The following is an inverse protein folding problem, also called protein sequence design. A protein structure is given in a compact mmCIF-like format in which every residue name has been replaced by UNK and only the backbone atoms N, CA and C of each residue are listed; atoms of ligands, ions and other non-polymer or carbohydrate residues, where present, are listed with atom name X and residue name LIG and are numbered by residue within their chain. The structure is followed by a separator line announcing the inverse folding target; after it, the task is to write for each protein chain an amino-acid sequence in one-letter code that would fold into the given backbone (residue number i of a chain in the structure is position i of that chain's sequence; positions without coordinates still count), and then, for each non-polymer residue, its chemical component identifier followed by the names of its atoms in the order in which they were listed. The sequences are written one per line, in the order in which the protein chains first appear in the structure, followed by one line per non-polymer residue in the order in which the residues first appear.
data_IF_679250419118
#
_entry.id   IF_679250419118
#
_cell.length_a   1.000
_cell.length_b   1.000
_cell.length_c   1.000
_cell.angle_alpha   90.00
_cell.angle_beta   90.00
_cell.angle_gamma   90.00
#
_symmetry.space_group_name_H-M   'P 1'
#
loop_
_entity.id
_entity.type
_entity.pdbx_description
1 polymer ?
#
# COMPACT_ATOMS: atom_id res chain seq x y z
N UNK A 1 17.69 -3.68 2.23
CA UNK A 1 18.05 -3.66 3.60
C UNK A 1 19.33 -3.39 3.99
N UNK A 2 19.74 -2.40 4.75
CA UNK A 2 20.68 -2.51 4.95
C UNK A 2 21.83 -2.93 6.30
N UNK A 3 20.25 -3.08 7.38
CA UNK A 3 20.15 -3.99 8.33
C UNK A 3 20.74 -5.62 8.33
N UNK A 4 20.21 -5.96 7.17
CA UNK A 4 20.04 -7.20 7.06
C UNK A 4 21.04 -7.58 6.00
N UNK A 5 22.22 -6.54 5.33
CA UNK A 5 23.55 -6.77 4.48
C UNK A 5 24.31 -6.85 6.10
N UNK A 6 24.12 -5.69 6.70
CA UNK A 6 25.45 -5.73 7.70
C UNK A 6 25.44 -6.89 9.04
N UNK A 7 24.04 -7.52 9.18
CA UNK A 7 23.99 -8.10 10.60
C UNK A 7 23.85 -9.45 9.83
N UNK A 8 24.02 -9.95 8.33
CA UNK A 8 24.55 -11.28 7.55
C UNK A 8 25.45 -11.53 7.14
N UNK A 9 26.45 -10.31 6.63
CA UNK A 9 27.27 -10.23 5.87
C UNK A 9 26.99 -10.54 4.44
N UNK A 10 25.73 -10.12 4.24
CA UNK A 10 25.51 -10.37 2.83
C UNK A 10 26.10 -10.12 1.50
N UNK A 11 26.57 -11.26 0.53
CA UNK A 11 27.85 -10.63 -0.36
C UNK A 11 26.93 -10.84 -1.92
N UNK A 12 27.20 -11.55 -2.84
CA UNK A 12 26.73 -11.54 -4.18
C UNK A 12 25.26 -12.39 -4.59
N UNK A 13 24.83 -11.46 -5.35
CA UNK A 13 23.60 -12.76 -5.54
C UNK A 13 24.07 -14.06 -6.35
N UNK A 14 23.17 -15.57 -5.39
CA UNK A 14 23.42 -16.50 -6.38
C UNK A 14 22.93 -16.59 -7.28
N UNK A 15 23.09 -16.41 -8.57
CA UNK A 15 22.30 -16.56 -9.78
C UNK A 15 21.54 -17.95 -10.04
N UNK A 16 22.41 -19.13 -9.57
CA UNK A 16 21.83 -20.51 -9.76
C UNK A 16 21.13 -20.84 -9.01
N UNK A 17 21.17 -20.61 -7.93
CA UNK A 17 19.87 -20.87 -6.36
C UNK A 17 18.92 -19.68 -6.29
N UNK A 18 18.71 -18.68 -7.33
CA UNK A 18 17.55 -17.85 -7.24
C UNK A 18 16.75 -18.36 -8.40
N UNK A 19 15.29 -17.75 -7.89
CA UNK A 19 14.52 -18.25 -9.02
C UNK A 19 12.83 -17.24 -9.09
N UNK A 20 12.64 -17.01 -10.39
CA UNK A 20 11.23 -17.06 -10.09
C UNK A 20 10.45 -17.70 -9.75
N UNK A 21 9.68 -17.43 -9.00
CA UNK A 21 8.49 -18.66 -8.28
C UNK A 21 7.56 -18.59 -8.95
N UNK A 22 6.72 -17.34 -9.07
CA UNK A 22 5.88 -17.02 -10.24
C UNK A 22 5.60 -15.48 -10.46
N UNK A 23 4.68 -15.66 -11.39
CA UNK A 23 4.68 -14.07 -11.86
C UNK A 23 3.26 -14.25 -12.38
N UNK A 24 2.24 -13.09 -12.07
CA UNK A 24 0.87 -12.99 -12.46
C UNK A 24 0.34 -12.02 -12.86
N UNK A 25 -0.29 -11.57 -13.31
CA UNK A 25 -0.67 -10.32 -14.53
C UNK A 25 -2.02 -10.07 -14.07
N UNK A 26 -2.50 -9.18 -13.57
CA UNK A 26 -4.02 -8.58 -13.20
C UNK A 26 -4.10 -7.31 -13.90
N UNK A 27 -5.27 -6.94 -14.08
CA UNK A 27 -5.42 -5.67 -15.30
C UNK A 27 -5.01 -4.38 -14.88
N UNK A 28 -4.66 -4.23 -13.43
CA UNK A 28 -4.06 -2.85 -13.21
C UNK A 28 -2.72 -3.10 -12.00
N UNK A 29 -2.67 -4.56 -12.11
CA UNK A 29 -1.22 -4.84 -11.39
C UNK A 29 -0.27 -5.98 -11.99
N UNK A 30 0.76 -6.12 -11.74
CA UNK A 30 1.96 -7.42 -11.77
C UNK A 30 2.69 -7.84 -10.24
N UNK A 31 2.29 -9.11 -10.19
CA UNK A 31 3.12 -9.18 -8.80
C UNK A 31 3.88 -11.03 -9.20
N UNK A 32 5.14 -10.36 -9.11
CA UNK A 32 5.99 -11.24 -9.25
C UNK A 32 7.08 -11.43 -7.47
N UNK A 33 6.91 -13.18 -7.28
CA UNK A 33 7.43 -13.42 -6.30
C UNK A 33 9.05 -14.02 -6.83
N UNK A 34 10.24 -13.72 -6.24
CA UNK A 34 11.37 -14.56 -6.06
C UNK A 34 12.17 -15.04 -5.69
N UNK A 35 12.70 -15.78 -5.59
CA UNK A 35 13.20 -16.49 -4.18
C UNK A 35 14.88 -15.56 -4.54
N UNK A 36 15.35 -14.49 -4.06
CA UNK A 36 16.63 -14.47 -4.22
C UNK A 36 17.85 -15.29 -3.21
N UNK A 37 18.99 -15.58 -3.26
CA UNK A 37 19.65 -16.57 -2.62
C UNK A 37 20.72 -15.46 -2.95
N UNK A 38 21.89 -15.45 -1.16
CA UNK A 38 23.10 -14.74 -1.37
C UNK A 38 24.42 -15.61 -0.81
N UNK A 39 24.99 -15.10 -1.23
CA UNK A 39 26.27 -15.96 -0.34
C UNK A 39 26.75 -14.58 0.70
N UNK A 40 26.95 -15.36 2.28
CA UNK A 40 27.10 -14.70 2.81
C UNK A 40 28.33 -15.38 3.52
N UNK A 41 29.03 -14.65 4.74
CA UNK A 41 30.22 -15.02 5.28
C UNK A 41 29.51 -15.13 6.92
N UNK A 42 28.55 -14.79 7.42
CA UNK A 42 27.75 -14.97 8.32
C UNK A 42 26.55 -14.93 7.79
N UNK A 43 26.19 -17.11 8.24
CA UNK A 43 24.82 -16.97 7.88
C UNK A 43 24.26 -17.06 9.31
N UNK A 44 22.43 -17.16 9.22
CA UNK A 44 21.79 -17.50 10.29
C UNK A 44 21.85 -19.01 10.85
N UNK A 45 22.05 -18.86 12.02
CA UNK A 45 22.36 -19.97 12.91
C UNK A 45 22.34 -21.38 12.76
N UNK A 46 20.39 -21.29 12.14
CA UNK A 46 20.11 -23.07 11.41
C UNK A 46 20.34 -22.96 10.36
N UNK A 47 21.29 -22.60 9.05
CA UNK A 47 21.90 -22.49 8.07
C UNK A 47 23.45 -23.11 8.05
N UNK A 48 23.40 -23.98 7.69
CA UNK A 48 25.21 -24.71 7.63
C UNK A 48 25.60 -24.52 6.08
N UNK A 49 24.96 -24.06 5.26
CA UNK A 49 25.58 -23.47 4.01
C UNK A 49 25.65 -21.71 4.35
N UNK A 50 27.16 -21.63 3.08
CA UNK A 50 27.06 -19.84 3.63
C UNK A 50 26.24 -19.13 2.22
N UNK A 51 25.28 -19.19 2.59
CA UNK A 51 23.65 -18.61 1.90
C UNK A 51 22.49 -18.19 2.67
N UNK A 52 22.27 -17.41 2.26
CA UNK A 52 20.93 -16.64 2.79
C UNK A 52 19.67 -16.43 1.65
N UNK A 53 18.68 -17.05 2.12
CA UNK A 53 17.59 -17.22 1.00
C UNK A 53 17.04 -16.74 1.74
N UNK A 54 15.62 -15.72 0.50
CA UNK A 54 14.37 -15.37 1.23
C UNK A 54 13.84 -14.69 -0.06
N UNK A 55 12.23 -15.17 0.11
CA UNK A 55 11.23 -14.24 -0.99
C UNK A 55 11.16 -12.84 -0.72
N UNK A 56 11.23 -12.25 -2.30
CA UNK A 56 10.62 -10.69 -2.21
C UNK A 56 9.00 -10.69 -3.27
N UNK A 57 8.63 -10.28 -2.84
CA UNK A 57 7.06 -9.78 -4.01
C UNK A 57 7.81 -8.42 -4.51
N UNK A 58 7.67 -8.32 -5.65
CA UNK A 58 7.52 -7.15 -6.46
C UNK A 58 6.23 -6.87 -7.04
N UNK A 59 5.53 -5.39 -6.48
CA UNK A 59 4.67 -5.25 -7.16
C UNK A 59 4.36 -3.72 -8.29
N UNK A 60 3.77 -4.28 -9.42
CA UNK A 60 4.20 -3.19 -10.72
C UNK A 60 2.72 -2.70 -10.20
N UNK A 61 2.30 -1.53 -10.25
CA UNK A 61 0.73 -0.92 -10.59
C UNK A 61 1.04 0.23 -11.19
N UNK A 62 -0.06 -0.03 -12.37
CA UNK A 62 -0.57 0.96 -13.17
C UNK A 62 -0.95 2.15 -12.62
N UNK A 63 -0.65 3.45 -13.08
CA UNK A 63 -0.76 4.80 -12.37
C UNK A 63 -2.19 5.01 -13.27
N UNK A 64 -3.39 5.70 -12.03
CA UNK A 64 -4.61 6.17 -12.55
C UNK A 64 -4.54 7.00 -14.04
N UNK A 65 -4.80 7.19 -14.65
CA UNK A 65 -4.99 8.13 -15.70
C UNK A 65 -5.60 9.60 -15.41
N UNK A 66 -6.61 9.62 -14.40
CA UNK A 66 -6.82 10.68 -13.76
C UNK A 66 -6.47 11.08 -12.60
N UNK A 67 -5.12 11.96 -13.03
CA UNK A 67 -4.17 12.18 -11.27
C UNK A 67 -5.25 12.51 -10.36
N UNK A 68 -5.33 12.57 -8.83
CA UNK A 68 -5.64 12.87 -7.55
C UNK A 68 -5.33 14.45 -7.41
N UNK A 69 -6.44 15.26 -7.59
CA UNK A 69 -5.64 16.85 -6.69
C UNK A 69 -4.76 16.82 -5.95
N UNK A 70 -3.55 17.18 -6.05
CA UNK A 70 -2.26 17.48 -4.84
C UNK A 70 -3.24 18.46 -4.32
N UNK A 71 -2.41 18.23 -2.70
CA UNK A 71 -2.59 19.33 -1.94
C UNK A 71 -1.16 19.04 -1.25
N UNK A 72 -0.65 20.75 -1.19
CA UNK A 72 0.22 20.89 -0.55
C UNK A 72 0.33 20.93 1.08
N UNK A 73 1.55 20.39 1.75
CA UNK A 73 1.80 20.42 3.13
C UNK A 73 1.92 21.93 3.73
N UNK A 74 1.13 21.77 4.81
CA UNK A 74 1.23 23.16 5.69
C UNK A 74 1.86 22.50 7.03
N UNK A 75 3.19 23.33 7.28
CA UNK A 75 3.64 23.58 8.80
C UNK A 75 2.50 23.20 9.90
N UNK A 76 1.68 24.15 9.55
CA UNK A 76 0.66 23.99 10.68
C UNK A 76 -0.43 23.37 11.29
N UNK A 77 -0.36 22.10 10.10
CA UNK A 77 -0.98 20.35 10.42
C UNK A 77 0.05 19.16 10.15
N UNK A 78 0.22 18.36 11.38
CA UNK A 78 0.90 17.19 11.33
C UNK A 78 0.45 16.24 10.18
N UNK A 79 0.91 16.49 8.79
CA UNK A 79 0.35 15.59 8.20
C UNK A 79 1.38 14.64 7.32
N UNK A 80 1.49 13.31 7.48
CA UNK A 80 2.07 12.14 6.67
C UNK A 80 2.16 12.98 4.99
N UNK A 81 3.45 13.03 4.28
CA UNK A 81 3.60 13.59 3.51
C UNK A 81 4.80 12.72 2.31
N UNK A 82 4.69 12.86 0.95
CA UNK A 82 5.63 12.33 0.23
C UNK A 82 6.68 13.54 -0.18
N UNK A 83 7.62 13.67 -0.27
CA UNK A 83 8.55 14.54 -0.75
C UNK A 83 8.48 14.19 -2.73
N UNK A 84 8.37 15.68 -3.26
CA UNK A 84 8.70 15.29 -4.51
C UNK A 84 9.67 16.52 -5.17
N UNK A 85 10.26 15.99 -5.89
CA UNK A 85 11.48 17.15 -6.68
C UNK A 85 10.76 17.18 -8.14
N UNK A 86 10.82 19.10 -8.22
CA UNK A 86 10.55 19.42 -9.57
C UNK A 86 11.12 19.60 -10.78
N UNK A 87 11.28 18.78 -11.54
CA UNK A 87 12.63 19.12 -12.90
C UNK A 87 12.31 20.18 -13.86
N UNK A 88 10.77 20.06 -14.12
CA UNK A 88 10.17 21.27 -14.91
C UNK A 88 9.96 22.68 -15.39
N UNK A 89 10.91 22.98 -14.18
CA UNK A 89 11.51 24.35 -14.01
C UNK A 89 13.07 24.61 -14.82
N UNK A 90 12.93 25.34 -15.59
CA UNK A 90 14.04 26.32 -15.81
C UNK A 90 15.29 27.25 -14.85
N UNK A 91 15.17 26.65 -13.70
CA UNK A 91 15.58 27.17 -12.54
C UNK A 91 16.86 26.15 -12.39
N UNK A 92 17.77 27.01 -12.09
CA UNK A 92 19.17 26.58 -11.68
C UNK A 92 19.41 26.06 -10.72
N UNK A 93 18.14 25.67 -9.75
CA UNK A 93 18.13 24.44 -9.13
C UNK A 93 16.09 23.67 -8.79
N UNK A 94 16.52 22.57 -8.84
CA UNK A 94 15.22 21.97 -8.50
C UNK A 94 14.82 22.30 -7.49
N UNK A 95 13.53 22.60 -7.27
CA UNK A 95 12.63 22.85 -5.86
C UNK A 95 11.75 21.54 -5.63
N UNK A 96 12.29 21.26 -4.37
CA UNK A 96 11.62 20.34 -3.67
C UNK A 96 10.07 21.09 -2.68
N UNK A 97 9.41 20.07 -2.80
CA UNK A 97 7.97 20.34 -1.81
C UNK A 97 7.39 18.87 -1.74
N UNK A 98 6.55 19.23 -0.69
CA UNK A 98 5.75 18.29 0.23
C UNK A 98 4.22 18.13 -0.23
N UNK A 99 3.81 16.52 -0.63
CA UNK A 99 2.28 16.51 -0.75
C UNK A 99 2.23 15.81 0.43
N UNK A 100 0.62 16.08 0.45
CA UNK A 100 -0.05 15.30 1.96
C UNK A 100 -0.23 14.10 1.41
N UNK A 101 -0.44 13.25 2.16
CA UNK A 101 -1.10 11.98 1.67
C UNK A 101 -2.73 11.64 2.47
N UNK A 102 -3.35 10.93 1.87
CA UNK A 102 -4.80 11.01 1.97
C UNK A 102 -5.85 10.56 1.28
N UNK A 103 -6.56 9.72 1.59
CA UNK A 103 -7.35 8.93 1.07
C UNK A 103 -7.85 9.61 -0.65
N UNK A 104 -8.24 9.41 -1.71
CA UNK A 104 -8.74 9.96 -2.57
C UNK A 104 -10.30 10.30 -2.86
N UNK A 105 -10.87 10.98 -1.84
CA UNK A 105 -12.27 10.92 -1.17
C UNK A 105 -13.04 11.99 -2.60
N UNK A 106 -13.94 11.69 -3.47
CA UNK A 106 -14.39 12.48 -4.56
C UNK A 106 -16.16 12.03 -4.51
N UNK A 107 -16.49 13.08 -4.11
CA UNK A 107 -18.35 12.70 -4.03
C UNK A 107 -18.95 12.24 -5.40
N UNK A 108 -19.80 11.51 -4.85
CA UNK A 108 -20.56 10.36 -5.89
C UNK A 108 -21.39 11.72 -6.76
N UNK A 109 -22.35 12.65 -5.91
CA UNK A 109 -22.77 13.32 -6.23
C UNK A 109 -22.21 14.81 -5.54
N UNK A 110 -21.71 15.45 -6.15
CA UNK A 110 -20.89 16.87 -6.51
C UNK A 110 -21.66 17.94 -5.80
N UNK A 111 -23.14 17.89 -6.78
CA UNK A 111 -24.55 19.51 -5.98
C UNK A 111 -24.26 18.74 -4.81
N UNK A 112 -25.41 17.29 -4.43
CA UNK A 112 -25.27 17.29 -3.18
C UNK A 112 -23.90 17.80 -2.35
N UNK A 113 -23.30 17.17 -2.60
CA UNK A 113 -21.82 17.91 -1.89
C UNK A 113 -21.42 19.13 -1.80
N UNK A 114 -21.85 20.12 -2.17
CA UNK A 114 -21.98 21.63 -2.43
C UNK A 114 -22.65 22.26 -1.59
N UNK A 115 -24.01 21.59 -1.62
CA UNK A 115 -24.85 21.82 -0.45
C UNK A 115 -24.57 21.45 1.15
N UNK A 116 -23.91 20.91 1.35
CA UNK A 116 -22.83 20.18 2.38
C UNK A 116 -24.09 19.18 2.84
N UNK A 117 -24.71 18.74 2.10
CA UNK A 117 -25.42 17.33 2.14
C UNK A 117 -24.47 15.96 2.39
N UNK A 118 -24.49 15.31 3.16
CA UNK A 118 -23.43 13.97 3.11
C UNK A 118 -23.84 13.00 1.93
N UNK A 119 -22.61 12.73 1.33
CA UNK A 119 -22.44 11.98 -0.08
C UNK A 119 -21.64 10.45 0.01
N UNK A 120 -22.18 10.03 -0.61
CA UNK A 120 -21.38 8.75 -0.06
C UNK A 120 -20.26 9.03 -1.67
N UNK A 121 -18.75 8.40 -0.97
CA UNK A 121 -17.53 8.69 -1.90
C UNK A 121 -17.73 7.76 -3.14
N UNK A 122 -17.39 8.42 -4.46
CA UNK A 122 -17.36 7.56 -5.63
C UNK A 122 -16.55 6.20 -5.78
N UNK A 123 -15.43 5.79 -4.56
CA UNK A 123 -14.84 5.01 -4.24
C UNK A 123 -14.74 4.65 -2.41
N UNK A 124 -15.47 3.47 -2.16
CA UNK A 124 -15.22 3.42 -0.85
C UNK A 124 -13.90 3.02 -0.05
N UNK A 125 -13.07 3.23 0.93
CA UNK A 125 -11.97 2.96 1.82
C UNK A 125 -12.74 1.24 2.27
N UNK A 126 -12.26 0.46 1.24
CA UNK A 126 -12.56 -1.28 2.00
C UNK A 126 -11.20 -1.27 2.71
N UNK A 127 -11.43 -2.19 3.93
CA UNK A 127 -10.10 -3.04 4.00
C UNK A 127 -11.22 -4.36 4.84
N UNK A 128 -9.95 -5.54 4.07
CA UNK A 128 -10.38 -6.74 4.60
C UNK A 128 -9.90 -7.26 5.80
N UNK A 129 -10.28 -8.08 6.35
CA UNK A 129 -10.09 -8.77 7.79
C UNK A 129 -9.16 -9.85 7.45
N UNK A 130 -7.97 -9.95 7.63
CA UNK A 130 -6.65 -11.38 7.44
C UNK A 130 -7.72 -12.49 7.69
N UNK A 131 -7.78 -13.40 7.35
CA UNK A 131 -8.38 -15.02 7.03
C UNK A 131 -7.84 -15.52 8.46
N UNK A 132 -6.32 -15.35 9.15
CA UNK A 132 -5.82 -15.74 10.28
C UNK A 132 -6.53 -14.78 12.04
N UNK A 133 -7.09 -13.84 11.19
CA UNK A 133 -8.11 -13.19 12.47
C UNK A 133 -9.08 -13.97 12.86
N UNK A 134 -8.75 -14.49 14.24
CA UNK A 134 -10.30 -15.36 15.16
C UNK A 134 -11.26 -14.98 14.85
N UNK A 135 -12.64 -15.58 14.68
CA UNK A 135 -13.75 -15.42 14.55
C UNK A 135 -14.75 -14.75 15.27
N UNK A 136 -14.32 -14.77 16.66
CA UNK A 136 -14.35 -13.89 18.13
C UNK A 136 -13.88 -12.79 17.71
N UNK A 137 -13.26 -12.07 16.97
CA UNK A 137 -12.55 -10.39 17.09
C UNK A 137 -13.49 -10.26 16.13
N UNK A 138 -13.17 -10.90 14.91
CA UNK A 138 -13.86 -10.24 14.02
C UNK A 138 -15.06 -8.85 13.89
N UNK A 139 -15.88 -8.81 14.89
CA UNK A 139 -16.88 -7.67 15.03
C UNK A 139 -16.28 -6.37 15.55
N UNK A 140 -15.36 -6.60 16.31
CA UNK A 140 -15.08 -5.34 16.86
C UNK A 140 -13.65 -5.16 16.05
N UNK A 141 -13.07 -5.57 15.25
CA UNK A 141 -12.41 -5.29 14.23
C UNK A 141 -13.21 -4.34 13.16
N UNK A 142 -13.81 -4.71 12.61
CA UNK A 142 -15.10 -4.23 11.45
C UNK A 142 -15.65 -3.10 12.84
N UNK A 143 -16.22 -3.23 13.66
CA UNK A 143 -16.97 -1.59 14.46
C UNK A 143 -15.79 -1.02 14.51
N UNK A 144 -14.64 -1.06 15.10
CA UNK A 144 -13.29 -0.74 15.28
C UNK A 144 -13.04 0.33 13.91
N UNK A 145 -13.36 0.02 12.81
CA UNK A 145 -12.60 0.35 11.44
C UNK A 145 -13.73 1.40 11.09
N UNK A 146 -14.65 0.65 11.13
CA UNK A 146 -16.51 1.55 10.76
C UNK A 146 -16.61 2.77 11.32
N UNK A 147 -16.53 2.84 12.95
CA UNK A 147 -16.45 3.82 13.74
C UNK A 147 -15.96 5.32 13.40
N UNK A 148 -14.57 4.97 12.16
CA UNK A 148 -13.96 6.47 11.49
C UNK A 148 -15.44 7.12 10.38
N UNK A 149 -16.14 5.89 10.65
CA UNK A 149 -17.32 7.06 9.36
C UNK A 149 -17.68 8.13 10.22
N UNK A 150 -18.11 8.22 11.52
CA UNK A 150 -18.32 9.26 12.15
C UNK A 150 -17.55 10.56 12.09
N UNK A 151 -15.97 10.64 11.05
CA UNK A 151 -14.88 10.97 11.33
C UNK A 151 -14.92 12.11 9.91
N UNK A 152 -15.42 10.79 8.91
CA UNK A 152 -15.76 11.28 7.56
C UNK A 152 -17.17 11.87 6.88
N UNK A 153 -18.19 11.84 7.80
CA UNK A 153 -19.34 12.79 8.22
C UNK A 153 -19.22 14.02 8.69
N UNK A 154 -17.84 14.48 9.16
CA UNK A 154 -17.21 15.54 9.36
C UNK A 154 -17.15 16.54 7.79
N UNK A 155 -16.31 15.49 7.24
CA UNK A 155 -15.82 16.25 6.20
C UNK A 155 -17.06 16.25 5.17
N UNK A 156 -18.00 15.80 4.98
CA UNK A 156 -19.36 15.47 3.83
C UNK A 156 -19.55 14.10 3.69
N UNK A 157 -18.64 13.37 4.27
CA UNK A 157 -18.91 11.79 3.61
C UNK A 157 -19.69 10.89 4.37
N UNK A 158 -20.50 10.28 3.77
CA UNK A 158 -21.02 8.79 4.45
C UNK A 158 -20.64 7.43 4.04
N UNK A 159 -20.79 6.56 4.86
CA UNK A 159 -20.63 5.23 4.07
C UNK A 159 -19.27 5.20 3.99
N UNK A 160 -18.51 6.10 4.20
CA UNK A 160 -16.53 6.24 3.37
C UNK A 160 -15.62 5.09 3.42
N UNK A 161 -15.56 4.08 4.90
CA UNK A 161 -14.97 3.00 5.21
C UNK A 161 -15.54 1.98 5.48
N UNK A 162 -15.40 1.06 5.14
CA UNK A 162 -15.74 -0.05 5.91
C UNK A 162 -15.03 -1.70 5.95
N UNK A 163 -15.57 -2.78 6.64
CA UNK A 163 -14.55 -3.65 6.86
C UNK A 163 -15.14 -4.69 5.97
N UNK A 164 -14.80 -5.68 5.17
CA UNK A 164 -15.26 -6.86 4.96
C UNK A 164 -14.26 -8.12 4.97
N UNK A 165 -14.42 -9.28 5.44
CA UNK A 165 -14.23 -10.68 4.56
C UNK A 165 -13.64 -10.49 3.88
N UNK A 166 -12.25 -11.37 3.11
CA UNK A 166 -11.86 -11.30 2.15
C UNK A 166 -13.10 -12.29 1.06
N UNK A 167 -12.93 -11.79 -0.18
CA UNK A 167 -13.65 -13.06 -0.65
C UNK A 167 -13.12 -14.19 -0.81
N UNK A 168 -14.01 -14.82 -1.26
CA UNK A 168 -13.37 -16.38 -1.49
C UNK A 168 -12.61 -16.60 -2.75
N UNK A 169 -11.77 -17.62 -2.97
CA UNK A 169 -11.19 -17.84 -4.43
C UNK A 169 -12.21 -17.99 -5.09
N UNK A 170 -13.62 -18.60 -5.28
CA UNK A 170 -14.70 -18.76 -6.18
C UNK A 170 -15.25 -17.19 -6.55
N UNK A 171 -15.57 -16.59 -5.38
CA UNK A 171 -15.91 -15.38 -5.86
C UNK A 171 -14.92 -13.69 -6.51
N UNK A 172 -13.79 -14.16 -5.99
CA UNK A 172 -12.19 -13.51 -6.68
C UNK A 172 -11.46 -14.05 -6.59
N UNK A 173 -11.29 -15.35 -7.83
CA UNK A 173 -9.85 -15.45 -8.33
C UNK A 173 -8.98 -15.31 -8.23
N UNK A 174 -8.71 -13.97 -7.97
CA UNK A 174 -7.43 -13.07 -8.71
C UNK A 174 -7.18 -11.87 -7.75
N UNK A 175 -8.02 -12.05 -6.30
CA UNK A 175 -7.84 -11.40 -4.66
C UNK A 175 -6.70 -11.74 -4.26
N UNK A 176 -5.61 -11.23 -4.04
CA UNK A 176 -4.44 -11.73 -3.38
C UNK A 176 -4.55 -10.88 -2.28
N UNK A 177 -4.32 -11.55 -1.14
CA UNK A 177 -4.37 -10.51 0.32
C UNK A 177 -3.19 -9.38 0.74
#
# INVERSE_FOLDING_TARGET
NPRLKDNYKIGSVDKKRSSIDSAKSFPENIEVLITLTFNTSKPPRANRTKTFSFQVNHSFILLPNEKMKIRNYDHRVGWFTVNKVDYSSDALKSDSFRLIRRWRLEPKNEEAYSRGELVEPKKQIVYYLDLATPKKWRPYFIKGIEDWNSVFEKAGFKNTIVAKNPPSKEEDPNFSP
#
